data_IF_056015813272
#
_entry.id   IF_056015813272
#
_cell.length_a   1.000
_cell.length_b   1.000
_cell.length_c   1.000
_cell.angle_alpha   90.00
_cell.angle_beta   90.00
_cell.angle_gamma   90.00
#
_symmetry.space_group_name_H-M   'P 1'
#
loop_
_entity.id
_entity.type
_entity.pdbx_description
1 polymer ?
#
# COMPACT_ATOMS: atom_id res chain seq x y z
N UNK A 1 16.30 -6.37 1.35
CA UNK A 1 16.60 -5.13 -0.11
C UNK A 1 15.41 -4.50 0.26
N UNK A 2 15.29 -3.28 -0.61
CA UNK A 2 14.29 -2.65 -0.72
C UNK A 2 13.52 -2.92 -2.42
N UNK A 3 12.36 -2.80 -2.55
CA UNK A 3 11.49 -3.29 -3.28
C UNK A 3 11.65 -1.60 -4.69
N UNK A 4 11.98 -2.39 -5.64
CA UNK A 4 11.97 -1.47 -6.96
C UNK A 4 10.58 -1.50 -7.77
N UNK A 5 9.52 -0.26 -7.29
CA UNK A 5 8.92 -0.66 -7.78
C UNK A 5 8.87 0.91 -9.10
N UNK A 6 8.14 0.84 -10.48
CA UNK A 6 7.69 1.98 -11.11
C UNK A 6 5.79 2.56 -10.92
N UNK A 7 6.56 3.22 -10.04
CA UNK A 7 5.23 4.16 -9.24
C UNK A 7 5.57 5.46 -9.63
N UNK A 8 4.20 6.16 -9.94
CA UNK A 8 4.79 7.47 -10.32
C UNK A 8 4.42 8.27 -8.48
N UNK A 9 5.60 9.07 -8.51
CA UNK A 9 5.00 9.92 -7.33
C UNK A 9 3.95 10.87 -7.41
N UNK A 10 3.41 10.88 -6.02
CA UNK A 10 2.26 11.62 -5.68
C UNK A 10 2.27 13.00 -5.14
N UNK A 11 1.34 13.85 -5.24
CA UNK A 11 1.62 14.93 -4.73
C UNK A 11 1.37 15.37 -3.03
N UNK A 12 1.66 14.00 -2.21
CA UNK A 12 1.40 13.93 -1.19
C UNK A 12 2.59 13.13 -0.88
N UNK A 13 4.00 13.50 -1.47
CA UNK A 13 4.78 13.60 -0.91
C UNK A 13 5.28 12.10 -1.69
N UNK A 14 6.62 11.42 -0.61
CA UNK A 14 6.88 10.35 -1.37
C UNK A 14 6.64 9.09 -0.61
N UNK A 15 6.23 8.14 -1.35
CA UNK A 15 5.88 6.63 -0.39
C UNK A 15 6.81 5.97 -0.10
N UNK A 16 6.71 5.06 0.41
CA UNK A 16 7.68 3.91 1.11
C UNK A 16 7.07 2.92 1.20
N UNK A 17 7.61 2.48 -0.31
CA UNK A 17 6.98 0.82 -0.01
C UNK A 17 7.97 0.11 0.46
N UNK A 18 7.19 -0.62 1.43
CA UNK A 18 7.36 -1.70 2.17
C UNK A 18 7.03 -3.50 1.31
N UNK A 19 8.07 -4.70 1.70
CA UNK A 19 7.70 -5.62 1.60
C UNK A 19 6.51 -6.52 2.41
N UNK A 20 5.42 -6.78 2.16
CA UNK A 20 4.43 -7.59 2.79
C UNK A 20 5.17 -8.65 3.74
N UNK A 21 5.92 -9.38 3.23
CA UNK A 21 6.50 -10.54 3.64
C UNK A 21 7.34 -10.11 4.76
N UNK A 22 7.68 -9.15 4.98
CA UNK A 22 9.34 -8.52 5.57
C UNK A 22 8.12 -7.53 7.07
N UNK A 23 7.23 -6.98 6.66
CA UNK A 23 6.47 -5.48 7.12
C UNK A 23 4.84 -5.77 6.86
N UNK A 24 4.29 -6.18 7.95
CA UNK A 24 2.61 -5.97 8.01
C UNK A 24 1.91 -4.06 8.58
N UNK A 25 1.30 -4.14 7.82
CA UNK A 25 0.34 -2.79 8.15
C UNK A 25 -0.74 -3.29 9.72
N UNK A 26 -0.80 -2.45 10.45
CA UNK A 26 -1.42 -2.57 11.73
C UNK A 26 -2.65 -2.85 11.56
N UNK A 27 -3.62 -3.35 12.21
CA UNK A 27 -4.99 -3.62 11.73
C UNK A 27 -6.11 -2.57 11.47
N UNK A 28 -6.14 -2.74 10.60
CA UNK A 28 -7.25 -1.22 10.05
C UNK A 28 -6.70 -0.30 9.67
N UNK A 29 -5.36 -0.46 9.63
CA UNK A 29 -4.23 0.52 8.68
C UNK A 29 -4.95 0.91 7.39
N UNK A 30 -4.89 2.16 6.57
CA UNK A 30 -5.47 2.03 5.39
C UNK A 30 -4.16 2.56 4.62
N UNK A 31 -4.27 1.73 3.84
CA UNK A 31 -2.35 1.70 2.79
C UNK A 31 -3.21 1.49 1.29
N UNK A 32 -1.57 2.18 0.85
CA UNK A 32 -1.66 1.56 -0.80
C UNK A 32 -1.01 0.75 -0.68
N UNK A 33 -1.50 -0.20 -2.08
CA UNK A 33 -0.97 -1.42 -2.54
C UNK A 33 -0.66 -1.19 -3.86
N UNK A 34 0.40 -2.49 -4.29
CA UNK A 34 0.66 -2.15 -5.72
C UNK A 34 0.19 -4.02 -6.39
N UNK A 35 -0.29 -3.98 -7.09
CA UNK A 35 -1.55 -5.33 -7.78
C UNK A 35 -0.77 -5.37 -9.46
N UNK A 36 -0.09 -6.00 -10.11
CA UNK A 36 0.25 -6.12 -11.84
C UNK A 36 0.73 -4.77 -12.03
N UNK A 37 0.87 -3.48 -11.26
CA UNK A 37 1.73 -2.10 -11.90
C UNK A 37 0.68 -1.51 -11.47
N UNK A 38 -0.36 -1.91 -10.79
CA UNK A 38 -1.50 -0.71 -10.46
C UNK A 38 -1.15 -0.47 -8.71
N UNK A 39 -1.24 0.75 -8.86
CA UNK A 39 -1.22 1.54 -7.04
C UNK A 39 -3.13 1.23 -6.76
N UNK A 40 -3.50 0.99 -6.03
CA UNK A 40 -4.70 0.55 -5.71
C UNK A 40 -4.96 1.09 -3.89
N UNK A 41 -5.77 1.84 -3.11
CA UNK A 41 -6.07 2.23 -1.88
C UNK A 41 -6.22 0.90 -1.53
N UNK A 42 -6.47 0.11 -0.54
CA UNK A 42 -6.69 -0.91 0.34
C UNK A 42 -6.35 -0.85 2.13
N UNK A 43 -7.26 -1.56 2.68
CA UNK A 43 -7.21 -1.46 3.89
C UNK A 43 -6.68 -3.01 4.38
N UNK A 44 -6.08 -3.20 5.58
CA UNK A 44 -5.63 -3.90 6.03
C UNK A 44 -5.93 -4.43 7.37
N UNK A 45 -6.76 -5.73 7.13
CA UNK A 45 -7.50 -6.60 8.45
C UNK A 45 -7.31 -7.91 8.23
N UNK A 46 -7.39 -8.38 9.26
CA UNK A 46 -7.60 -9.73 9.44
C UNK A 46 -6.36 -10.64 8.79
N UNK A 47 -5.32 -9.81 8.41
CA UNK A 47 -3.70 -10.61 8.42
C UNK A 47 -4.21 -10.02 6.75
N UNK A 48 -4.98 -9.72 5.98
CA UNK A 48 -4.91 -9.23 4.29
C UNK A 48 -5.59 -8.16 4.42
N UNK A 49 -4.99 -7.78 3.12
CA UNK A 49 -5.10 -6.27 2.18
C UNK A 49 -6.64 -6.76 1.50
N UNK A 50 -7.52 -5.78 1.78
CA UNK A 50 -8.80 -5.44 1.04
C UNK A 50 -8.95 -4.33 0.15
N UNK A 51 -9.09 -4.24 -0.90
CA UNK A 51 -9.52 -3.00 -2.07
C UNK A 51 -10.88 -2.51 -1.38
N UNK A 52 -11.12 -1.53 -2.36
CA UNK A 52 -12.09 -0.34 -1.79
C UNK A 52 -13.80 -1.25 -1.58
N UNK A 53 -14.10 -2.35 -2.79
CA UNK A 53 -15.35 -2.96 -3.01
C UNK A 53 -15.02 -3.91 -1.90
N UNK A 54 -13.97 -4.02 -0.32
CA UNK A 54 -13.93 -5.94 0.09
C UNK A 54 -13.44 -6.87 -0.44
N UNK A 55 -12.76 -6.46 -1.70
CA UNK A 55 -12.28 -7.73 -2.28
C UNK A 55 -11.09 -8.09 -1.95
N UNK A 56 -10.75 -9.31 -1.25
CA UNK A 56 -9.71 -9.55 -0.90
C UNK A 56 -8.03 -9.21 -1.84
N UNK A 57 -7.49 -8.47 -1.60
CA UNK A 57 -6.19 -8.45 -2.81
C UNK A 57 -5.34 -9.58 -2.72
N UNK A 58 -5.33 -10.14 -3.62
CA UNK A 58 -3.73 -11.53 -3.97
C UNK A 58 -2.52 -10.66 -4.65
N UNK A 59 -1.58 -11.78 -4.43
CA UNK A 59 -0.48 -11.45 -5.13
C UNK A 59 -0.09 -9.71 -4.49
N UNK A 60 -0.07 -9.21 -3.86
CA UNK A 60 0.30 -7.74 -3.32
C UNK A 60 1.73 -8.09 -3.22
N UNK A 61 2.33 -6.83 -4.36
CA UNK A 61 3.73 -6.45 -4.21
C UNK A 61 4.75 -6.01 -3.36
N UNK A 62 3.60 -5.11 -3.05
CA UNK A 62 4.47 -4.28 -2.02
C UNK A 62 3.24 -3.17 -1.42
N UNK A 63 3.45 -2.42 -0.45
CA UNK A 63 2.07 -1.36 0.16
C UNK A 63 3.22 -0.22 1.10
N UNK A 64 2.13 0.59 0.95
CA UNK A 64 2.94 1.97 1.37
C UNK A 64 2.00 2.30 2.88
N UNK A 65 2.27 2.91 3.50
CA UNK A 65 1.50 3.76 4.55
C UNK A 65 0.70 4.96 3.93
N UNK A 66 -0.28 5.24 4.42
CA UNK A 66 -0.99 6.38 3.39
C UNK A 66 -0.47 7.26 3.84
N UNK A 67 -0.46 8.01 2.71
CA UNK A 67 0.21 9.41 2.55
C UNK A 67 -0.11 10.71 3.26
N UNK A 68 0.41 11.30 3.88
CA UNK A 68 -0.05 12.13 4.64
C UNK A 68 -0.27 13.38 3.09
N UNK A 69 -1.59 14.27 4.16
CA UNK A 69 -1.55 15.62 2.89
C UNK A 69 -0.31 16.24 3.07
N UNK A 70 -0.06 17.54 2.20
CA UNK A 70 1.08 17.98 2.20
C UNK A 70 0.58 19.42 3.13
N UNK A 71 1.38 20.05 4.11
CA UNK A 71 0.54 20.93 5.14
C UNK A 71 1.09 22.52 4.00
N UNK A 72 -0.02 23.05 4.46
CA UNK A 72 -0.41 24.32 3.79
C UNK A 72 0.48 25.09 4.11
#
# INVERSE_FOLDING_TARGET
>A
MPITVNVPQTKFGLLEWRNPANEKPQENDRVLIVIGGDVLAARFTHGEFYANNWTRAKAVVCWSPWPQAPVA
#
